data_IF_330443619445
#
_entry.id   IF_330443619445
#
_cell.length_a   1.000
_cell.length_b   1.000
_cell.length_c   1.000
_cell.angle_alpha   90.00
_cell.angle_beta   90.00
_cell.angle_gamma   90.00
#
_symmetry.space_group_name_H-M   'P 1'
#
loop_
_entity.id
_entity.type
_entity.pdbx_description
1 polymer ?
#
# COMPACT_ATOMS: atom_id res chain seq x y z
N UNK A 1 -16.88 19.48 -8.98
CA UNK A 1 -15.54 18.42 -8.91
C UNK A 1 -15.66 17.28 -9.61
N UNK A 2 -16.39 16.95 -9.70
CA UNK A 2 -16.47 15.08 -10.12
C UNK A 2 -16.49 15.87 -11.63
N UNK A 3 -17.00 16.71 -12.52
CA UNK A 3 -17.02 17.50 -13.62
C UNK A 3 -15.66 17.92 -13.85
N UNK A 4 -14.53 17.63 -12.96
CA UNK A 4 -13.04 18.08 -13.20
C UNK A 4 -12.48 16.73 -13.17
N UNK A 5 -12.83 15.68 -13.01
CA UNK A 5 -12.00 14.61 -13.00
C UNK A 5 -12.51 14.06 -14.55
N UNK A 6 -13.62 14.14 -15.09
CA UNK A 6 -14.18 14.15 -16.29
C UNK A 6 -13.02 15.02 -17.04
N UNK A 7 -12.82 16.09 -17.28
CA UNK A 7 -12.24 17.33 -17.74
C UNK A 7 -10.55 16.85 -17.24
N UNK A 8 -10.17 16.05 -16.96
CA UNK A 8 -8.78 15.71 -17.11
C UNK A 8 -8.72 14.17 -17.22
N UNK A 9 -10.06 14.07 -17.76
CA UNK A 9 -9.26 12.45 -18.55
C UNK A 9 -10.60 10.82 -18.27
N UNK A 10 -10.66 11.36 -16.98
CA UNK A 10 -11.57 9.99 -16.45
C UNK A 10 -13.38 9.66 -17.11
N UNK A 11 -13.56 8.31 -17.48
CA UNK A 11 -14.70 8.30 -18.02
C UNK A 11 -15.62 7.86 -17.16
N UNK A 12 -14.98 7.08 -15.76
CA UNK A 12 -15.88 6.97 -14.80
C UNK A 12 -14.88 7.16 -13.49
N UNK A 13 -16.02 7.17 -12.18
CA UNK A 13 -15.39 7.89 -10.64
C UNK A 13 -15.75 6.68 -10.13
N UNK A 14 -15.36 6.10 -9.09
CA UNK A 14 -15.65 5.10 -8.02
C UNK A 14 -15.06 5.42 -6.65
N UNK A 15 -16.10 5.67 -5.56
CA UNK A 15 -14.86 5.76 -4.32
C UNK A 15 -14.51 4.55 -3.96
N UNK A 16 -12.99 4.10 -3.97
CA UNK A 16 -12.57 2.97 -3.40
C UNK A 16 -13.03 2.21 -2.40
N UNK A 17 -13.96 2.93 -1.26
CA UNK A 17 -14.54 1.96 0.23
C UNK A 17 -15.77 1.38 -0.05
N UNK A 18 -16.41 1.60 -2.01
CA UNK A 18 -17.95 1.26 -1.99
C UNK A 18 -17.33 -0.26 -2.06
N UNK A 19 -16.26 -0.77 -2.25
CA UNK A 19 -16.26 -2.19 -2.03
C UNK A 19 -16.31 -2.85 -0.74
N UNK A 20 -16.80 -2.07 0.31
CA UNK A 20 -16.84 -2.15 1.44
C UNK A 20 -18.79 -2.97 1.23
N UNK A 21 -19.64 -2.14 0.36
CA UNK A 21 -20.43 -1.93 0.07
C UNK A 21 -20.86 -3.41 -0.57
N UNK A 22 -20.18 -3.72 -1.54
CA UNK A 22 -19.78 -4.55 -2.27
C UNK A 22 -19.72 -5.75 -1.47
N UNK A 23 -18.88 -6.37 -0.42
CA UNK A 23 -18.50 -7.07 0.24
C UNK A 23 -19.81 -7.43 1.03
N UNK A 24 -20.10 -6.46 1.44
CA UNK A 24 -21.43 -6.82 2.45
C UNK A 24 -22.91 -7.34 1.78
N UNK A 25 -23.04 -7.32 0.74
CA UNK A 25 -23.94 -7.48 0.05
C UNK A 25 -23.76 -8.92 -0.70
N UNK A 26 -22.74 -9.52 -0.96
CA UNK A 26 -22.44 -10.48 -1.66
C UNK A 26 -22.27 -11.73 -0.12
N UNK A 27 -21.87 -11.27 1.11
CA UNK A 27 -21.55 -11.84 1.97
C UNK A 27 -22.47 -11.76 3.17
N UNK A 28 -23.83 -10.86 3.12
CA UNK A 28 -23.83 -10.29 4.31
C UNK A 28 -23.12 -9.78 5.35
N UNK A 29 -22.23 -9.83 5.64
CA UNK A 29 -21.26 -9.50 6.22
C UNK A 29 -19.76 -9.20 5.58
N UNK A 30 -18.53 -8.53 6.28
CA UNK A 30 -17.65 -8.30 5.32
C UNK A 30 -16.60 -9.91 6.01
N UNK A 31 -16.43 -10.71 5.41
CA UNK A 31 -15.80 -11.83 5.86
C UNK A 31 -14.08 -11.38 5.92
N UNK A 32 -13.58 -12.20 6.59
CA UNK A 32 -12.33 -12.31 6.74
C UNK A 32 -11.49 -13.62 6.57
N UNK A 33 -10.20 -13.73 6.00
CA UNK A 33 -9.29 -15.00 5.63
C UNK A 33 -8.14 -14.74 6.56
N UNK A 34 -8.04 -15.38 7.18
CA UNK A 34 -6.64 -15.62 8.21
C UNK A 34 -6.59 -17.08 8.90
N UNK A 35 -4.89 -17.80 9.06
CA UNK A 35 -5.11 -18.48 9.93
C UNK A 35 -4.99 -18.60 11.49
N UNK A 36 -4.48 -17.49 12.09
CA UNK A 36 -4.70 -17.28 13.39
C UNK A 36 -5.39 -15.57 13.94
N UNK A 37 -5.86 -15.78 14.87
CA UNK A 37 -5.92 -14.56 15.88
C UNK A 37 -5.36 -13.63 16.52
N UNK A 38 -5.18 -12.94 16.56
CA UNK A 38 -6.57 -11.70 16.42
C UNK A 38 -6.14 -11.31 14.51
N UNK A 39 -7.20 -11.34 14.04
CA UNK A 39 -7.33 -10.97 12.59
C UNK A 39 -6.50 -10.00 12.23
N UNK A 40 -5.61 -9.75 11.42
CA UNK A 40 -4.92 -8.05 11.35
C UNK A 40 -5.29 -7.75 9.96
N UNK A 41 -5.95 -6.59 9.85
CA UNK A 41 -6.04 -5.84 8.77
C UNK A 41 -5.09 -5.78 7.94
N UNK A 42 -5.79 -6.01 6.53
CA UNK A 42 -4.69 -5.65 5.57
C UNK A 42 -4.82 -4.68 4.01
N UNK A 43 -5.43 -3.42 5.13
CA UNK A 43 -6.35 -2.17 4.61
C UNK A 43 -4.83 -1.39 4.10
N UNK A 44 -3.87 -1.40 4.95
CA UNK A 44 -2.68 -0.35 5.42
C UNK A 44 -1.57 -1.35 5.20
N UNK A 45 -1.16 -0.94 3.35
CA UNK A 45 -0.20 -1.56 3.10
C UNK A 45 1.34 -1.09 3.58
N UNK A 46 1.35 -0.41 4.23
CA UNK A 46 2.85 0.25 5.18
C UNK A 46 2.35 -0.71 6.33
N UNK A 47 1.29 -1.07 6.94
CA UNK A 47 0.99 -1.65 8.37
C UNK A 47 1.88 -3.64 7.40
N UNK A 48 0.83 -3.81 6.27
CA UNK A 48 1.58 -5.01 6.09
C UNK A 48 2.99 -5.07 5.82
N UNK A 49 3.21 -4.14 5.18
CA UNK A 49 5.15 -4.04 4.84
C UNK A 49 5.91 -4.32 6.21
N UNK A 50 5.45 -3.73 7.27
CA UNK A 50 6.34 -3.99 8.77
C UNK A 50 6.33 -4.95 8.96
N UNK A 51 4.92 -5.64 8.94
CA UNK A 51 4.79 -6.93 9.09
C UNK A 51 6.10 -8.05 8.62
N UNK A 52 5.79 -7.81 7.27
CA UNK A 52 6.16 -8.43 6.26
C UNK A 52 8.05 -8.70 6.96
N UNK A 53 8.69 -7.18 7.17
CA UNK A 53 9.77 -6.91 7.17
C UNK A 53 10.50 -7.61 8.52
N UNK A 54 9.70 -6.88 9.62
CA UNK A 54 9.93 -7.06 10.96
C UNK A 54 9.09 -8.09 12.15
N UNK A 55 7.93 -8.48 11.71
CA UNK A 55 6.91 -9.32 12.67
C UNK A 55 6.56 -10.38 11.56
N UNK A 56 7.60 -10.96 10.43
CA UNK A 56 7.08 -12.17 9.98
C UNK A 56 6.14 -13.36 10.84
N UNK A 57 6.30 -13.58 11.86
CA UNK A 57 5.66 -14.62 12.59
C UNK A 57 3.81 -14.25 12.30
N UNK A 58 3.61 -13.19 12.55
CA UNK A 58 2.32 -12.47 12.46
C UNK A 58 1.84 -12.16 11.01
N UNK A 59 2.24 -12.80 9.75
CA UNK A 59 1.74 -12.86 8.68
C UNK A 59 0.73 -13.90 8.91
N UNK A 60 0.48 -15.34 9.50
CA UNK A 60 -0.86 -15.94 9.13
C UNK A 60 -1.69 -15.05 10.29
N UNK A 61 -1.54 -14.18 10.60
CA UNK A 61 -2.70 -13.23 11.32
C UNK A 61 -3.41 -12.53 10.09
N UNK A 62 -2.55 -11.92 9.16
CA UNK A 62 -2.87 -10.95 8.22
C UNK A 62 -3.79 -11.17 7.34
N UNK A 63 -4.91 -10.29 7.29
CA UNK A 63 -6.63 -11.04 6.48
C UNK A 63 -5.84 -11.28 5.01
N UNK A 64 -6.05 -12.11 4.10
CA UNK A 64 -5.76 -12.41 2.84
C UNK A 64 -7.47 -11.78 2.01
N UNK A 65 -8.21 -11.37 2.85
CA UNK A 65 -9.56 -10.47 1.81
C UNK A 65 -8.94 -9.60 1.00
N UNK A 66 -9.44 -9.48 -0.17
CA UNK A 66 -8.86 -8.26 -1.05
C UNK A 66 -9.33 -6.66 -0.58
N UNK A 67 -8.46 -6.06 -0.47
CA UNK A 67 -8.91 -4.04 0.11
C UNK A 67 -10.01 -4.03 -0.86
N UNK A 68 -10.90 -3.13 -0.46
CA UNK A 68 -12.51 -2.71 -0.83
C UNK A 68 -11.92 -1.88 -2.66
N UNK A 69 -10.72 -0.91 -2.29
CA UNK A 69 -10.39 -0.58 -3.64
C UNK A 69 -9.97 -1.29 -4.49
N UNK A 70 -9.91 -3.15 -4.20
CA UNK A 70 -9.60 -3.87 -4.81
C UNK A 70 -11.05 -4.54 -5.70
N UNK A 71 -11.85 -4.73 -4.94
CA UNK A 71 -12.65 -4.85 -5.07
C UNK A 71 -13.88 -3.92 -5.59
N UNK A 72 -13.93 -2.79 -5.55
CA UNK A 72 -14.11 -1.75 -6.38
C UNK A 72 -13.98 -1.63 -8.14
N UNK A 73 -12.61 -1.73 -7.87
CA UNK A 73 -11.51 -2.08 -9.59
C UNK A 73 -12.11 -3.14 -10.06
N UNK A 74 -12.18 -4.58 -9.35
CA UNK A 74 -12.84 -5.72 -9.67
C UNK A 74 -14.77 -5.89 -10.43
N UNK A 75 -14.87 -5.07 -9.33
CA UNK A 75 -16.69 -4.93 -10.05
C UNK A 75 -16.98 -3.82 -11.34
N UNK A 76 -15.96 -2.52 -11.01
CA UNK A 76 -16.02 -1.37 -12.51
C UNK A 76 -15.79 -2.04 -13.02
N UNK A 77 -14.75 -3.24 -13.42
CA UNK A 77 -14.02 -3.99 -14.58
C UNK A 77 -15.14 -4.94 -15.23
N UNK A 78 -15.59 -5.71 -14.21
CA UNK A 78 -17.38 -6.69 -14.57
C UNK A 78 -18.18 -5.73 -15.23
N UNK A 79 -18.41 -4.85 -14.54
CA UNK A 79 -19.92 -4.27 -15.20
C UNK A 79 -19.16 -3.72 -16.86
N UNK A 80 -18.26 -3.25 -16.67
CA UNK A 80 -17.52 -2.38 -18.16
C UNK A 80 -17.73 -3.15 -19.21
N UNK A 81 -17.28 -4.62 -18.55
CA UNK A 81 -17.06 -5.78 -19.35
C UNK A 81 -18.28 -6.22 -19.85
N UNK A 82 -19.28 -6.49 -18.92
CA UNK A 82 -20.59 -6.82 -19.19
C UNK A 82 -21.54 -5.64 -20.15
N UNK A 83 -21.14 -4.18 -20.33
CA UNK A 83 -21.50 -3.65 -21.24
C UNK A 83 -20.82 -3.85 -22.51
N UNK A 84 -19.98 -4.42 -23.19
CA UNK A 84 -19.26 -4.99 -24.26
C UNK A 84 -17.73 -4.01 -24.14
N UNK A 85 -17.23 -3.74 -23.48
CA UNK A 85 -15.94 -2.87 -23.25
C UNK A 85 -15.20 -3.63 -23.22
N UNK A 86 -13.77 -4.09 -24.31
CA UNK A 86 -12.71 -4.63 -24.44
C UNK A 86 -12.19 -4.63 -22.97
N UNK A 87 -11.68 -5.72 -22.90
CA UNK A 87 -10.30 -6.08 -20.95
C UNK A 87 -9.40 -4.87 -21.03
N UNK A 88 -8.99 -4.93 -22.14
CA UNK A 88 -7.74 -3.81 -22.95
C UNK A 88 -7.73 -2.53 -22.96
N UNK A 89 -8.76 -2.58 -23.48
CA UNK A 89 -9.74 -0.83 -23.23
C UNK A 89 -9.45 -0.04 -21.92
N UNK A 90 -9.79 -0.66 -20.44
CA UNK A 90 -9.95 -0.49 -19.50
C UNK A 90 -9.31 -0.38 -18.65
N UNK A 91 -8.62 1.01 -18.38
CA UNK A 91 -7.91 1.36 -17.56
C UNK A 91 -8.05 2.03 -16.26
N UNK A 92 -8.02 1.10 -14.79
CA UNK A 92 -8.89 1.58 -13.91
C UNK A 92 -7.22 2.16 -12.95
N UNK A 93 -7.42 3.29 -12.85
CA UNK A 93 -6.49 4.40 -11.99
C UNK A 93 -6.72 4.56 -10.20
N UNK A 94 -6.19 4.32 -9.39
CA UNK A 94 -6.51 4.71 -8.34
C UNK A 94 -5.70 5.93 -7.28
N UNK A 95 -6.18 7.06 -7.17
CA UNK A 95 -6.32 8.14 -6.58
C UNK A 95 -5.81 8.49 -5.12
N UNK A 96 -4.63 8.31 -4.49
CA UNK A 96 -4.31 7.83 -3.13
C UNK A 96 -3.08 8.66 -2.10
N UNK A 97 -4.08 9.31 -1.19
CA UNK A 97 -3.40 9.96 -0.18
C UNK A 97 -2.30 9.40 0.11
N UNK A 98 -1.58 7.81 0.16
CA UNK A 98 -0.46 7.14 0.59
C UNK A 98 0.42 6.33 -0.92
N UNK A 99 2.10 7.13 -0.20
CA UNK A 99 3.07 6.38 -1.23
C UNK A 99 2.87 4.76 -1.02
N UNK A 100 2.82 4.41 0.49
CA UNK A 100 3.08 2.92 0.37
C UNK A 100 1.94 2.36 -0.84
N UNK A 101 0.44 2.58 -0.67
CA UNK A 101 -0.42 2.31 -1.62
C UNK A 101 0.43 2.42 -2.60
N UNK A 102 0.50 3.44 -3.62
CA UNK A 102 1.61 3.94 -4.83
C UNK A 102 2.26 2.82 -4.72
N UNK A 103 3.13 2.58 -4.32
CA UNK A 103 4.63 1.62 -4.25
C UNK A 103 3.51 0.13 -4.07
N UNK A 104 2.85 -0.42 -3.56
CA UNK A 104 2.08 -1.65 -3.58
C UNK A 104 1.05 -1.87 -5.19
N UNK A 105 0.70 -0.47 -5.55
CA UNK A 105 0.41 -0.65 -6.83
C UNK A 105 2.00 -0.83 -8.07
N UNK A 106 2.38 -0.25 -7.78
CA UNK A 106 4.17 -0.42 -8.58
C UNK A 106 4.24 -1.63 -8.59
N UNK A 107 4.28 -2.36 -7.50
CA UNK A 107 5.09 -3.59 -7.39
C UNK A 107 4.38 -4.57 -8.30
N UNK A 108 5.62 -5.28 -8.81
CA UNK A 108 4.87 -6.17 -9.69
C UNK A 108 4.53 -7.53 -9.17
N UNK A 109 3.46 -8.68 -9.51
CA UNK A 109 3.20 -9.63 -8.83
C UNK A 109 2.60 -9.11 -7.01
N UNK A 110 1.79 -8.33 -6.92
CA UNK A 110 1.12 -7.64 -5.71
C UNK A 110 -0.41 -7.79 -6.47
N UNK A 111 -1.28 -7.96 -4.95
CA UNK A 111 -2.28 -8.94 -5.25
C UNK A 111 -3.18 -7.45 -6.42
N UNK A 112 -3.02 -6.38 -6.29
CA UNK A 112 -3.02 -5.50 -7.36
C UNK A 112 -3.05 -5.23 -8.91
N UNK A 113 -1.48 -6.23 -8.83
CA UNK A 113 -0.87 -6.03 -10.52
C UNK A 113 -2.27 -6.96 -11.56
N UNK A 114 -2.05 -5.81 -12.59
CA UNK A 114 -3.49 -6.45 -13.49
C UNK A 114 -4.77 -5.85 -13.25
N UNK A 115 -4.86 -5.64 -11.75
CA UNK A 115 -6.40 -4.97 -11.87
C UNK A 115 -6.48 -3.30 -11.19
N UNK A 116 -5.30 -3.10 -11.05
CA UNK A 116 -5.42 -1.72 -11.35
C UNK A 116 -3.87 -1.26 -12.02
N UNK A 117 -4.36 -0.49 -12.68
CA UNK A 117 -2.91 -0.30 -13.57
C UNK A 117 -2.14 0.99 -13.10
N UNK A 118 -2.61 1.86 -12.21
CA UNK A 118 -1.75 3.02 -11.63
C UNK A 118 -2.23 3.69 -10.82
N UNK A 119 -0.99 4.19 -9.82
CA UNK A 119 -1.60 5.31 -8.37
C UNK A 119 -1.30 6.58 -9.32
N UNK A 120 -2.24 7.08 -8.13
CA UNK A 120 -2.01 8.68 -8.76
C UNK A 120 -2.20 9.42 -7.60
N UNK A 121 -1.31 10.48 -7.50
CA UNK A 121 -0.98 11.01 -6.10
C UNK A 121 -2.20 11.80 -5.87
N UNK A 122 -3.00 12.08 -4.65
CA UNK A 122 -4.89 12.14 -4.22
C UNK A 122 -3.86 14.35 -4.79
N UNK A 123 -3.11 14.89 -3.82
CA UNK A 123 -2.68 16.38 -4.17
C UNK A 123 -1.93 16.69 -5.53
N UNK A 124 -1.49 15.99 -6.35
CA UNK A 124 -1.08 16.43 -7.85
C UNK A 124 -2.57 16.40 -8.27
N UNK A 125 -4.22 15.48 -8.19
CA UNK A 125 -5.02 15.06 -8.95
C UNK A 125 -5.63 16.51 -8.17
N UNK A 126 -5.62 16.85 -7.07
CA UNK A 126 -6.59 18.06 -6.51
C UNK A 126 -5.87 19.15 -7.36
N UNK A 127 -4.42 19.41 -7.41
CA UNK A 127 -4.05 20.86 -8.37
C UNK A 127 -4.71 20.83 -9.57
N UNK A 128 -4.22 19.70 -10.07
CA UNK A 128 -5.12 19.59 -11.38
C UNK A 128 -6.18 20.05 -11.62
N UNK A 129 -7.23 19.33 -10.92
CA UNK A 129 -8.75 20.14 -10.47
C UNK A 129 -8.71 21.40 -10.58
N UNK A 130 -8.35 22.26 -9.04
CA UNK A 130 -7.93 23.13 -8.48
C UNK A 130 -7.55 24.58 -9.77
N UNK A 131 -6.65 24.12 -10.61
CA UNK A 131 -6.35 24.66 -12.08
C UNK A 131 -7.66 24.96 -13.06
N UNK A 132 -8.17 23.61 -13.28
CA UNK A 132 -9.35 23.43 -14.08
C UNK A 132 -10.55 24.58 -13.45
N UNK A 133 -10.95 24.58 -12.20
CA UNK A 133 -11.67 25.13 -11.67
C UNK A 133 -11.66 26.66 -11.84
N UNK A 134 -10.36 27.07 -11.64
CA UNK A 134 -9.78 28.29 -11.98
C UNK A 134 -9.52 28.61 -13.10
N UNK A 135 -9.79 28.48 -14.08
CA UNK A 135 -9.61 28.68 -15.38
C UNK A 135 -10.52 28.64 -15.65
N UNK A 136 -12.29 27.87 -15.44
CA UNK A 136 -13.41 28.05 -15.86
C UNK A 136 -14.29 28.32 -14.72
N UNK A 137 -14.38 29.52 -13.96
CA UNK A 137 -15.17 30.19 -12.77
C UNK A 137 -16.52 30.21 -13.73
N UNK A 138 -17.22 30.44 -14.32
CA UNK A 138 -18.20 31.02 -14.92
C UNK A 138 -18.91 29.60 -15.52
N UNK A 139 -18.65 28.15 -15.61
CA UNK A 139 -19.23 27.37 -15.62
C UNK A 139 -20.25 26.90 -15.57
N UNK A 140 -21.22 26.62 -16.59
CA UNK A 140 -22.78 26.66 -16.33
C UNK A 140 -23.30 24.81 -15.76
N UNK A 141 -24.00 25.00 -14.88
CA UNK A 141 -24.52 23.73 -14.58
C UNK A 141 -25.11 22.56 -15.26
N UNK A 142 -25.81 23.30 -16.58
CA UNK A 142 -25.62 22.36 -17.79
C UNK A 142 -24.70 21.37 -18.42
N UNK A 143 -23.56 22.31 -18.48
CA UNK A 143 -22.85 22.15 -19.21
C UNK A 143 -21.87 20.74 -18.58
N UNK A 144 -21.86 20.41 -17.21
CA UNK A 144 -21.37 19.54 -16.38
C UNK A 144 -21.36 17.96 -16.62
N UNK A 145 -20.41 17.06 -17.02
CA UNK A 145 -20.88 15.84 -17.03
C UNK A 145 -21.57 15.28 -15.66
N UNK A 146 -23.18 14.47 -16.25
CA UNK A 146 -23.83 14.31 -15.19
C UNK A 146 -23.01 12.82 -15.12
N UNK A 147 -22.28 12.21 -14.41
CA UNK A 147 -22.03 10.84 -13.94
C UNK A 147 -23.12 10.76 -12.96
N UNK A 148 -23.12 9.92 -13.01
CA UNK A 148 -24.20 8.97 -11.73
C UNK A 148 -23.18 8.76 -10.69
N UNK A 149 -23.05 9.65 -9.54
CA UNK A 149 -22.62 9.85 -8.16
C UNK A 149 -22.56 8.60 -8.05
N UNK A 150 -21.38 7.86 -7.87
CA UNK A 150 -21.10 6.34 -7.22
C UNK A 150 -21.90 6.28 -5.99
N UNK A 151 -22.28 5.65 -5.89
CA UNK A 151 -23.43 4.61 -3.98
C UNK A 151 -22.30 4.16 -3.62
N UNK A 152 -22.53 4.97 -2.16
CA UNK A 152 -21.78 4.26 -1.08
C UNK A 152 -22.39 4.52 0.10
N UNK A 153 -22.50 4.14 0.95
CA UNK A 153 -23.43 4.04 2.36
C UNK A 153 -22.28 4.89 3.34
N UNK A 154 -22.94 5.40 4.53
CA UNK A 154 -21.93 6.12 5.41
C UNK A 154 -21.30 5.64 5.91
N UNK A 155 -21.45 4.01 6.30
CA UNK A 155 -20.40 3.41 7.19
C UNK A 155 -19.00 2.77 6.21
N UNK A 156 -19.20 2.72 5.06
CA UNK A 156 -18.24 2.23 3.82
C UNK A 156 -17.25 3.31 3.64
N UNK A 157 -18.19 4.80 3.72
CA UNK A 157 -17.06 5.78 3.45
C UNK A 157 -16.39 6.27 4.53
N UNK A 158 -16.95 5.72 6.08
CA UNK A 158 -15.79 6.26 7.34
C UNK A 158 -14.41 5.40 7.02
N UNK A 159 -14.67 4.18 5.98
CA UNK A 159 -13.30 2.57 6.32
C UNK A 159 -12.16 3.45 5.93
N UNK A 160 -11.97 4.70 5.52
CA UNK A 160 -10.43 5.30 5.45
C UNK A 160 -10.09 6.14 7.05
N UNK A 161 -10.94 6.41 7.44
CA UNK A 161 -10.54 6.76 8.92
C UNK A 161 -10.48 5.47 10.38
N UNK A 162 -9.68 6.13 10.92
CA UNK A 162 -9.58 5.36 12.54
C UNK A 162 -10.81 4.76 12.94
N UNK A 163 -11.00 3.64 13.23
CA UNK A 163 -11.65 2.58 13.67
C UNK A 163 -13.28 2.44 12.62
N UNK A 164 -12.98 3.00 11.34
CA UNK A 164 -13.63 2.60 10.26
C UNK A 164 -14.26 1.30 10.25
N UNK A 165 -12.89 0.58 10.10
CA UNK A 165 -13.04 -0.83 9.77
C UNK A 165 -13.73 -1.99 10.60
N UNK A 166 -12.80 -1.31 12.07
CA UNK A 166 -13.04 -2.24 13.11
C UNK A 166 -14.43 -2.07 13.88
N UNK A 167 -15.28 -0.73 13.46
CA UNK A 167 -16.56 -0.52 13.58
C UNK A 167 -17.55 -1.52 12.66
N UNK A 168 -16.99 -1.83 11.72
CA UNK A 168 -18.04 -3.34 10.93
C UNK A 168 -17.60 -4.36 10.93
N UNK A 169 -16.07 -4.94 11.48
CA UNK A 169 -16.26 -6.33 11.91
C UNK A 169 -16.93 -6.59 13.21
N UNK A 170 -17.00 -8.69 13.18
CA UNK A 170 -17.40 -8.68 14.20
C UNK A 170 -16.66 -9.02 15.51
N UNK A 171 -17.29 -9.29 16.72
CA UNK A 171 -16.39 -9.70 17.49
C UNK A 171 -15.95 -8.29 18.15
N UNK A 172 -14.92 -8.71 19.03
CA UNK A 172 -13.92 -7.87 20.06
C UNK A 172 -12.62 -7.13 19.34
N UNK A 173 -13.16 -5.88 18.62
CA UNK A 173 -12.27 -5.06 18.07
C UNK A 173 -11.43 -4.63 18.49
N UNK A 174 -10.31 -3.85 18.11
CA UNK A 174 -9.40 -2.59 18.28
C UNK A 174 -8.56 -2.11 17.05
N UNK A 175 -8.75 -0.62 17.41
CA UNK A 175 -8.05 0.03 15.89
C UNK A 175 -7.11 0.99 16.86
N UNK A 176 -6.27 0.81 16.28
CA UNK A 176 -4.52 1.33 16.32
C UNK A 176 -4.10 2.49 15.35
N UNK A 177 -3.51 3.23 15.38
CA UNK A 177 -2.87 4.68 14.48
C UNK A 177 -1.61 5.09 14.73
N UNK A 178 -0.76 5.67 13.97
CA UNK A 178 0.66 5.78 14.05
C UNK A 178 1.34 4.86 13.67
N UNK A 179 2.22 5.02 13.24
CA UNK A 179 3.18 3.85 13.31
C UNK A 179 4.37 2.97 14.42
N UNK A 180 4.42 4.19 15.39
CA UNK A 180 4.99 3.49 16.55
C UNK A 180 3.76 2.87 17.67
N UNK A 181 2.45 3.27 17.70
CA UNK A 181 2.15 3.11 18.66
C UNK A 181 1.62 1.41 17.69
N UNK A 182 1.35 1.34 16.69
CA UNK A 182 1.08 -0.07 15.88
C UNK A 182 2.51 -0.82 15.80
N UNK A 183 3.61 -0.47 15.74
CA UNK A 183 4.86 -1.19 16.35
C UNK A 183 4.63 -1.68 18.04
N UNK A 184 4.39 -0.40 19.06
CA UNK A 184 4.51 -1.11 19.88
C UNK A 184 3.18 -2.38 20.58
N UNK A 185 2.09 -2.29 19.64
CA UNK A 185 1.37 -2.58 20.00
C UNK A 185 1.54 -4.42 18.98
N UNK A 186 2.15 -4.78 18.04
CA UNK A 186 2.56 -5.42 17.22
C UNK A 186 3.25 -6.90 18.03
N UNK A 187 4.25 -5.81 18.69
CA UNK A 187 4.92 -6.34 19.64
C UNK A 187 4.54 -7.11 21.05
N UNK A 188 3.50 -6.71 21.10
CA UNK A 188 2.14 -7.09 21.98
C UNK A 188 1.43 -8.30 21.72
N UNK A 189 1.49 -8.19 20.39
CA UNK A 189 0.53 -9.70 19.54
C UNK A 189 1.64 -11.02 19.54
N UNK A 190 2.97 -10.56 19.06
CA UNK A 190 3.51 -11.41 18.92
C UNK A 190 4.28 -12.03 20.14
N UNK A 191 4.07 -11.38 21.27
CA UNK A 191 4.54 -11.57 22.29
C UNK A 191 3.00 -12.15 23.02
N UNK A 192 2.21 -12.82 22.60
CA UNK A 192 0.75 -13.66 22.65
C UNK A 192 0.25 -12.56 24.13
N UNK A 193 0.96 -11.47 24.62
CA UNK A 193 0.73 -10.71 25.58
C UNK A 193 -0.96 -9.43 25.23
N UNK A 194 -1.78 -10.35 24.18
CA UNK A 194 -3.28 -9.90 24.07
C UNK A 194 -3.88 -10.76 24.52
N UNK A 195 -5.43 -10.71 25.04
CA UNK A 195 -6.28 -11.34 25.57
C UNK A 195 -7.84 -10.60 24.86
N UNK A 196 -8.82 -11.67 24.07
CA UNK A 196 -10.17 -11.64 23.75
C UNK A 196 -10.13 -10.65 22.81
N UNK A 197 -9.44 -10.67 21.40
CA UNK A 197 -9.32 -9.88 20.79
C UNK A 197 -9.55 -10.85 19.53
N UNK A 198 -10.65 -10.29 18.59
CA UNK A 198 -10.91 -10.70 16.98
C UNK A 198 -10.29 -10.70 16.34
N UNK A 199 -10.46 -9.36 15.76
CA UNK A 199 -9.84 -8.22 15.00
C UNK A 199 -9.04 -6.49 15.54
N UNK A 200 -7.50 -6.53 14.50
CA UNK A 200 -6.95 -5.85 14.56
C UNK A 200 -7.02 -4.80 13.54
N UNK A 201 -7.39 -3.26 13.51
CA UNK A 201 -7.30 -1.97 12.34
C UNK A 201 -6.16 -1.55 12.80
N UNK A 202 -5.52 -1.38 12.14
CA UNK A 202 -3.52 -1.18 12.52
C UNK A 202 -3.62 -0.18 11.01
N UNK A 203 -3.29 1.46 11.48
CA UNK A 203 -2.96 2.26 10.17
C UNK A 203 -1.89 3.06 10.95
N UNK A 204 -0.93 3.26 9.64
CA UNK A 204 0.50 3.63 10.21
C UNK A 204 -0.01 5.31 9.90
N UNK A 205 -0.47 5.91 9.78
CA UNK A 205 -1.21 7.46 10.03
C UNK A 205 -2.37 7.75 10.90
N UNK A 206 -1.59 9.27 11.63
CA UNK A 206 -3.13 9.38 12.46
C UNK A 206 -3.96 10.04 11.64
N UNK A 207 -5.48 9.76 12.43
CA UNK A 207 -6.76 9.42 11.99
C UNK A 207 -6.91 8.55 10.57
N UNK A 208 -6.20 7.72 10.00
CA UNK A 208 -6.15 6.93 9.19
C UNK A 208 -5.88 7.59 8.02
N UNK A 209 -6.49 7.65 7.11
CA UNK A 209 -5.92 8.15 5.17
C UNK A 209 -5.78 9.34 5.02
N UNK A 210 -6.75 10.07 6.02
CA UNK A 210 -6.49 11.36 5.92
C UNK A 210 -4.84 11.85 6.40
N UNK A 211 -4.22 11.40 7.21
CA UNK A 211 -3.02 11.53 7.84
C UNK A 211 -2.18 11.57 6.53
N UNK A 212 -2.59 10.89 5.79
CA UNK A 212 -1.55 10.47 4.37
C UNK A 212 -0.22 11.45 4.13
N UNK A 213 0.56 11.22 3.59
CA UNK A 213 1.22 12.54 3.31
C UNK A 213 0.86 12.79 2.22
N UNK A 214 0.31 12.65 1.10
CA UNK A 214 -0.08 13.04 -0.40
C UNK A 214 -1.61 13.59 -0.07
N UNK A 215 -1.84 14.03 0.95
CA UNK A 215 -3.12 14.50 1.16
C UNK A 215 -3.18 16.12 1.02
N UNK A 216 -3.77 16.27 0.59
CA UNK A 216 -3.32 18.52 -0.04
C UNK A 216 -4.27 19.03 1.34
N UNK A 217 -4.48 18.43 2.31
CA UNK A 217 -5.70 19.54 3.32
C UNK A 217 -5.21 19.17 4.91
N UNK A 218 -5.52 19.52 5.84
CA UNK A 218 -4.93 19.22 6.91
C UNK A 218 -5.47 18.09 7.56
N UNK A 219 -5.02 17.04 8.53
CA UNK A 219 -5.60 16.13 8.12
C UNK A 219 -7.21 15.87 9.47
N UNK A 220 -7.28 16.63 10.37
CA UNK A 220 -8.32 16.98 11.32
C UNK A 220 -10.03 17.05 10.50
N UNK A 221 -9.32 18.30 9.62
CA UNK A 221 -10.12 19.09 9.11
C UNK A 221 -10.85 18.14 7.61
N UNK A 222 -9.73 17.42 7.43
CA UNK A 222 -10.06 16.52 6.36
C UNK A 222 -11.38 15.47 6.95
N UNK A 223 -10.76 14.69 8.07
CA UNK A 223 -11.27 13.84 9.02
C UNK A 223 -12.99 14.53 9.49
N UNK A 224 -13.40 15.22 10.03
CA UNK A 224 -14.42 16.17 10.58
C UNK A 224 -15.22 16.24 9.17
N UNK A 225 -14.71 16.04 7.79
CA UNK A 225 -15.68 16.87 6.81
C UNK A 225 -15.95 14.83 6.52
N UNK A 226 -15.12 13.75 6.10
CA UNK A 226 -15.27 12.90 6.22
C UNK A 226 -16.44 12.31 6.87
N UNK A 227 -16.55 12.75 7.88
CA UNK A 227 -17.53 12.23 9.03
C UNK A 227 -18.88 13.14 8.58
N UNK A 228 -18.92 14.27 8.87
CA UNK A 228 -20.05 15.07 8.22
C UNK A 228 -20.69 14.41 7.11
N UNK A 229 -20.01 14.50 6.07
CA UNK A 229 -20.71 13.84 4.87
C UNK A 229 -21.35 12.42 5.04
N UNK A 230 -20.33 11.71 5.77
CA UNK A 230 -20.75 10.22 6.16
C UNK A 230 -22.44 10.13 6.64
N UNK A 231 -22.55 10.93 7.83
CA UNK A 231 -23.87 11.26 8.08
C UNK A 231 -25.09 11.42 7.09
N UNK A 232 -24.65 12.51 5.76
CA UNK A 232 -25.74 12.00 4.75
C UNK A 232 -25.62 11.44 3.90
N UNK A 233 -25.03 10.55 4.14
CA UNK A 233 -25.27 9.23 3.19
C UNK A 233 -25.76 8.24 3.91
N UNK A 234 -26.47 6.91 3.06
CA UNK A 234 -27.54 6.24 3.20
C UNK A 234 -26.88 5.30 4.62
N UNK A 235 -27.90 4.79 5.41
CA UNK A 235 -26.78 3.29 6.10
C UNK A 235 -26.76 2.37 5.64
N UNK A 236 -27.46 1.54 4.41
CA UNK A 236 -27.38 0.74 3.43
C UNK A 236 -27.82 1.07 1.73
N UNK A 237 -27.35 0.29 1.30
CA UNK A 237 -27.68 0.46 -0.33
C UNK A 237 -28.75 0.20 -0.57
N UNK A 238 -29.83 0.49 -1.51
CA UNK A 238 -31.32 0.85 -1.82
C UNK A 238 -31.19 -0.75 -2.47
N UNK A 239 -32.04 -1.42 -2.43
CA UNK A 239 -32.21 -2.92 -3.16
C UNK A 239 -31.95 -3.12 -5.04
N UNK A 240 -32.29 -1.99 -5.68
CA UNK A 240 -31.71 -2.26 -7.18
C UNK A 240 -29.90 -2.24 -6.82
N UNK A 241 -29.28 -1.34 -6.07
CA UNK A 241 -27.89 -1.39 -5.82
C UNK A 241 -27.58 -2.72 -5.66
N UNK A 242 -28.26 -2.83 -4.25
CA UNK A 242 -28.22 -4.87 -3.91
C UNK A 242 -27.96 -5.78 -5.40
N UNK A 243 -29.29 -5.70 -6.12
CA UNK A 243 -29.95 -6.57 -7.11
C UNK A 243 -28.22 -6.57 -8.00
N UNK A 244 -28.11 -4.91 -8.27
CA UNK A 244 -26.99 -5.01 -9.37
C UNK A 244 -25.81 -6.19 -9.06
N UNK A 245 -25.23 -5.49 -7.69
CA UNK A 245 -24.02 -6.33 -7.28
C UNK A 245 -24.30 -7.76 -7.39
N UNK A 246 -25.22 -8.07 -6.88
CA UNK A 246 -25.46 -9.88 -7.09
C UNK A 246 -25.73 -10.29 -8.42
N UNK A 247 -26.13 -9.39 -9.48
CA UNK A 247 -26.47 -10.35 -10.72
C UNK A 247 -24.44 -10.24 -10.87
N UNK A 248 -23.95 -10.02 -10.39
CA UNK A 248 -22.45 -9.98 -11.03
C UNK A 248 -21.58 -11.40 -9.76
N UNK A 249 -22.48 -11.65 -8.64
CA UNK A 249 -21.60 -12.01 -7.89
C UNK A 249 -20.61 -13.53 -8.27
N UNK A 250 -20.98 -14.51 -9.27
CA UNK A 250 -20.48 -15.25 -9.58
C UNK A 250 -19.16 -14.86 -10.45
N UNK A 251 -18.95 -13.54 -11.04
CA UNK A 251 -17.65 -13.23 -11.62
C UNK A 251 -16.78 -12.90 -10.48
N UNK A 252 -17.17 -12.38 -9.42
CA UNK A 252 -16.64 -11.23 -7.64
C UNK A 252 -16.46 -12.66 -6.73
N UNK A 253 -17.41 -13.99 -6.34
CA UNK A 253 -16.88 -14.51 -5.07
C UNK A 253 -15.20 -15.34 -5.27
N UNK A 254 -15.14 -16.03 -6.67
CA UNK A 254 -13.62 -16.21 -7.19
C UNK A 254 -12.67 -15.51 -6.98
N UNK A 255 -13.14 -14.17 -6.78
CA UNK A 255 -11.67 -13.54 -7.08
C UNK A 255 -11.47 -12.67 -5.66
N UNK A 256 -12.55 -12.82 -4.81
CA UNK A 256 -12.31 -11.91 -3.05
C UNK A 256 -11.14 -12.11 -2.31
N UNK A 257 -10.78 -13.28 -2.62
CA UNK A 257 -9.37 -13.69 -1.66
C UNK A 257 -8.30 -13.17 -2.60
N UNK A 258 -6.74 -13.17 -1.73
CA UNK A 258 -5.74 -12.41 -2.21
C UNK A 258 -4.40 -13.95 -2.18
N UNK A 259 -3.76 -13.96 -2.51
CA UNK A 259 -2.49 -15.36 -2.46
C UNK A 259 -1.95 -14.97 -1.08
N UNK A 260 -1.54 -15.73 -0.21
CA UNK A 260 -0.55 -15.42 0.89
C UNK A 260 0.59 -14.58 1.22
N UNK A 261 0.34 -13.47 1.76
CA UNK A 261 1.10 -12.24 2.35
C UNK A 261 2.40 -13.68 2.62
N UNK A 262 4.15 -13.29 1.85
CA UNK A 262 5.22 -14.11 2.33
C UNK A 262 5.91 -12.40 2.88
N UNK A 263 6.65 -13.21 3.71
CA UNK A 263 8.09 -12.26 4.63
C UNK A 263 8.62 -12.02 3.64
N UNK A 264 9.03 -10.35 3.71
CA UNK A 264 10.02 -9.63 2.63
C UNK A 264 11.17 -10.08 3.76
N UNK A 265 12.14 -10.52 2.97
CA UNK A 265 13.30 -10.68 3.80
C UNK A 265 14.42 -9.10 3.76
N UNK A 266 14.32 -8.21 3.92
CA UNK A 266 15.15 -6.91 3.78
C UNK A 266 16.72 -7.37 4.91
N UNK A 267 16.39 -8.03 5.58
CA UNK A 267 17.41 -8.35 6.34
C UNK A 267 18.05 -9.80 6.33
N UNK A 268 17.74 -10.57 5.46
CA UNK A 268 18.12 -12.01 5.39
C UNK A 268 20.01 -11.29 4.44
N UNK A 269 21.14 -11.23 4.95
CA UNK A 269 22.09 -11.24 3.80
C UNK A 269 22.54 -12.57 3.21
N UNK A 270 21.93 -13.78 3.34
CA UNK A 270 21.89 -14.84 2.45
C UNK A 270 20.41 -15.55 2.96
N UNK A 271 20.02 -16.55 2.01
CA UNK A 271 18.84 -17.39 2.14
C UNK A 271 19.75 -18.83 3.09
N UNK A 272 21.54 -19.33 3.16
CA UNK A 272 22.11 -19.94 3.61
C UNK A 272 22.64 -19.42 5.02
N UNK A 273 22.04 -19.85 6.62
CA UNK A 273 22.00 -19.53 7.78
C UNK A 273 23.49 -19.16 7.55
N UNK A 274 24.80 -20.05 6.95
CA UNK A 274 26.19 -19.97 7.36
C UNK A 274 26.33 -19.10 6.68
N UNK A 275 26.25 -18.14 5.47
CA UNK A 275 26.36 -17.20 4.44
C UNK A 275 26.38 -16.13 5.16
N UNK A 276 24.97 -16.17 5.92
CA UNK A 276 24.00 -14.97 6.52
C UNK A 276 24.77 -14.78 7.85
N UNK A 277 25.33 -15.71 8.48
CA UNK A 277 26.39 -15.44 9.52
C UNK A 277 28.08 -14.81 9.11
N UNK A 278 28.23 -15.13 7.85
CA UNK A 278 29.86 -14.74 7.18
C UNK A 278 29.48 -13.42 6.91
N UNK A 279 28.39 -13.11 5.77
CA UNK A 279 27.78 -11.79 5.62
C UNK A 279 27.61 -10.77 6.63
N UNK A 280 27.13 -11.27 8.20
CA UNK A 280 26.96 -10.60 9.12
C UNK A 280 28.49 -9.98 9.57
N UNK A 281 29.45 -11.10 9.84
CA UNK A 281 30.84 -10.19 10.06
C UNK A 281 31.39 -9.42 9.13
N UNK A 282 30.82 -9.43 8.06
CA UNK A 282 31.60 -8.97 7.00
C UNK A 282 30.68 -7.54 6.76
N UNK A 283 29.61 -7.04 7.46
CA UNK A 283 28.83 -5.77 7.44
C UNK A 283 29.46 -5.25 8.90
N UNK A 284 29.86 -6.52 9.90
CA UNK A 284 30.84 -5.24 10.68
C UNK A 284 31.72 -4.37 10.62
N UNK A 285 32.54 -5.75 10.01
CA UNK A 285 33.89 -5.31 9.21
C UNK A 285 34.01 -3.70 8.55
N UNK A 286 32.80 -3.72 7.85
CA UNK A 286 32.60 -2.75 6.81
C UNK A 286 32.42 -1.56 7.43
N UNK A 287 31.58 -1.69 8.57
CA UNK A 287 30.74 -0.54 9.36
C UNK A 287 31.64 0.37 9.95
N UNK A 288 32.73 -0.08 10.41
CA UNK A 288 33.91 -0.22 11.16
C UNK A 288 35.17 0.70 10.34
N UNK A 289 34.93 0.63 9.24
CA UNK A 289 36.29 1.17 8.64
C UNK A 289 35.04 2.56 7.96
N UNK A 290 34.14 2.62 7.93
CA UNK A 290 32.93 3.76 7.23
C UNK A 290 33.52 4.67 8.44
N UNK A 291 32.53 6.12 7.70
CA UNK A 291 32.66 6.76 8.46
C UNK A 291 32.21 7.08 9.57
N UNK A 292 31.05 6.68 9.88
CA UNK A 292 29.63 6.53 10.97
C UNK A 292 28.84 7.58 10.85
N UNK A 293 28.87 8.74 10.05
CA UNK A 293 28.20 9.79 10.49
C UNK A 293 26.89 9.80 9.71
N UNK A 294 26.29 8.49 8.99
CA UNK A 294 25.23 8.35 8.78
C UNK A 294 24.55 9.62 7.62
N UNK A 295 24.86 10.28 6.97
CA UNK A 295 24.99 11.69 6.33
C UNK A 295 23.94 11.40 4.88
N UNK A 296 23.53 9.99 4.38
CA UNK A 296 22.48 9.54 3.26
C UNK A 296 23.33 10.50 2.10
N UNK A 297 24.58 10.84 2.10
CA UNK A 297 24.91 10.92 0.60
C UNK A 297 25.15 9.85 -0.46
N UNK A 298 25.30 8.62 -0.14
CA UNK A 298 25.58 7.24 -1.06
C UNK A 298 24.26 7.05 -1.35
N UNK A 299 23.05 7.68 -1.15
CA UNK A 299 21.84 6.85 -0.97
C UNK A 299 21.54 5.95 -0.31
N UNK A 300 22.19 5.20 0.79
CA UNK A 300 22.27 4.89 2.15
C UNK A 300 21.38 5.48 3.29
N UNK A 301 20.48 5.13 3.74
CA UNK A 301 19.95 5.87 5.02
C UNK A 301 20.70 5.68 6.08
N UNK A 302 21.85 5.24 6.52
CA UNK A 302 23.04 4.72 7.73
C UNK A 302 23.91 4.29 6.60
N UNK A 303 25.62 4.57 7.64
CA UNK A 303 26.70 3.64 7.32
C UNK A 303 26.87 2.31 7.30
N UNK A 304 25.72 1.36 7.88
CA UNK A 304 25.64 -0.07 8.54
C UNK A 304 24.58 0.10 6.97
N UNK A 305 24.02 0.66 6.84
CA UNK A 305 22.92 0.15 5.80
C UNK A 305 23.54 -0.15 4.19
N UNK A 306 24.90 0.78 3.85
CA UNK A 306 26.11 0.94 3.09
C UNK A 306 26.79 -0.40 2.98
N UNK A 307 27.29 -0.87 4.09
CA UNK A 307 27.80 -2.01 4.68
C UNK A 307 26.87 -3.35 4.50
N UNK A 308 25.84 -3.40 4.55
CA UNK A 308 25.22 -4.37 4.21
C UNK A 308 24.76 -4.16 2.84
N UNK A 309 24.65 -3.62 1.91
CA UNK A 309 24.69 -3.40 0.39
C UNK A 309 26.07 -4.40 0.11
N UNK A 310 27.07 -3.47 0.38
CA UNK A 310 28.74 -4.33 0.37
C UNK A 310 29.10 -5.82 0.15
N UNK A 311 28.22 -5.73 1.54
CA UNK A 311 28.59 -7.28 1.85
C UNK A 311 27.59 -8.37 1.56
N UNK A 312 26.41 -7.57 0.59
CA UNK A 312 25.99 -8.47 -0.62
C UNK A 312 26.06 -8.37 -2.01
N UNK A 313 26.91 -7.48 -1.94
CA UNK A 313 27.88 -7.54 -3.04
C UNK A 313 26.58 -6.43 -4.22
N UNK A 314 26.09 -5.62 -3.68
CA UNK A 314 24.92 -4.51 -4.09
C UNK A 314 25.40 -3.55 -4.53
N UNK A 315 26.45 -3.04 -3.93
CA UNK A 315 26.87 -1.62 -4.01
C UNK A 315 28.83 -2.06 -3.25
N UNK A 316 29.27 -1.06 -4.05
CA UNK A 316 30.62 -0.75 -3.46
C UNK A 316 31.10 0.02 -2.49
N UNK A 317 32.24 -0.41 -2.04
CA UNK A 317 32.84 0.62 -0.95
C UNK A 317 33.00 2.12 -1.39
N UNK A 318 33.16 2.05 -2.98
CA UNK A 318 33.30 3.24 -3.20
C UNK A 318 32.05 4.00 -3.37
N UNK A 319 31.18 3.84 -3.40
CA UNK A 319 30.04 4.66 -3.35
C UNK A 319 29.90 5.39 -2.13
N UNK A 320 30.60 5.62 -0.92
CA UNK A 320 30.85 6.60 0.22
C UNK A 320 31.58 7.65 -0.53
N UNK A 321 30.56 9.04 -0.69
CA UNK A 321 31.24 9.87 -0.95
C UNK A 321 32.38 10.59 -0.43
N UNK A 322 32.25 10.46 0.99
CA UNK A 322 32.93 10.86 2.19
C UNK A 322 34.18 10.33 2.13
N UNK A 323 34.25 8.95 1.86
CA UNK A 323 35.78 8.39 1.97
C UNK A 323 36.43 9.26 0.75
N UNK A 324 35.71 8.94 -0.42
CA UNK A 324 36.24 9.90 -1.29
C UNK A 324 36.82 10.72 -1.42
N UNK A 325 36.15 11.71 -0.24
CA UNK A 325 36.48 13.54 -0.48
C UNK A 325 37.98 13.40 0.45
N UNK A 326 37.34 12.50 1.83
CA UNK A 326 38.61 12.75 2.86
C UNK A 326 39.75 12.01 3.14
N UNK A 327 39.58 11.01 2.25
CA UNK A 327 40.76 9.87 1.97
C UNK A 327 40.80 8.88 0.85
N UNK A 328 40.94 9.34 -0.41
CA UNK A 328 41.03 8.69 -1.35
C UNK A 328 42.04 7.38 -1.79
N UNK A 329 43.00 7.64 -0.90
CA UNK A 329 44.00 6.85 -1.11
C UNK A 329 43.98 5.50 -0.29
N UNK A 330 43.14 5.62 1.13
CA UNK A 330 42.41 4.22 1.51
C UNK A 330 41.20 3.75 1.08
N UNK A 331 40.46 4.69 0.74
CA UNK A 331 39.56 4.03 -0.26
C UNK A 331 39.43 3.40 -1.31
N UNK A 332 41.14 3.68 -1.94
CA UNK A 332 41.34 2.10 -3.03
C UNK A 332 41.57 1.22 -1.87
N UNK A 333 42.25 1.27 -1.13
CA UNK A 333 42.53 -0.45 -0.65
C UNK A 333 41.69 -0.85 -0.06
N UNK A 334 40.84 -0.24 0.53
CA UNK A 334 39.15 -0.79 1.15
C UNK A 334 38.45 -1.40 0.05
N UNK A 335 38.84 -0.54 -1.62
CA UNK A 335 37.98 -1.50 -2.65
C UNK A 335 38.71 -2.79 -3.04
N UNK A 336 40.05 -2.41 -2.79
CA UNK A 336 40.96 -4.14 -3.24
C UNK A 336 40.58 -4.69 -2.01
N UNK A 337 40.33 -4.56 -0.62
CA UNK A 337 39.61 -5.90 0.18
C UNK A 337 38.26 -6.58 -0.03
N UNK A 338 37.09 -5.37 0.09
CA UNK A 338 35.96 -5.60 -0.77
C UNK A 338 35.51 -6.02 -1.42
N UNK A 339 35.80 -5.69 -2.34
CA UNK A 339 36.04 -6.07 -3.82
C UNK A 339 34.84 -5.09 -4.45
N UNK A 340 34.97 -4.80 -5.87
CA UNK A 340 33.39 -4.21 -7.12
C UNK A 340 32.51 -4.68 -7.01
N UNK A 341 31.36 -4.24 -7.49
CA UNK A 341 30.24 -4.62 -7.59
C UNK A 341 30.28 -6.32 -8.70
N UNK A 342 29.68 -7.02 -8.61
CA UNK A 342 29.53 -7.51 -9.83
C UNK A 342 28.34 -7.19 -10.43
N UNK A 343 28.68 -7.51 -11.84
CA UNK A 343 27.75 -6.79 -12.83
C UNK A 343 26.79 -8.06 -13.11
N UNK A 344 25.58 -8.31 -12.85
CA UNK A 344 24.53 -8.97 -13.37
C UNK A 344 24.50 -9.19 -14.33
N UNK A 345 24.63 -8.60 -15.91
CA UNK A 345 24.54 -8.60 -16.88
C UNK A 345 25.93 -8.90 -17.94
N UNK A 346 25.69 -10.57 -17.80
CA UNK A 346 26.24 -11.61 -18.54
C UNK A 346 25.73 -12.78 -19.32
N UNK A 347 24.82 -12.45 -19.79
CA UNK A 347 24.46 -13.58 -20.44
C UNK A 347 25.21 -14.81 -21.30
N UNK A 348 25.14 -16.05 -20.95
CA UNK A 348 26.27 -17.24 -20.80
C UNK A 348 26.25 -16.89 -22.72
N UNK A 349 27.39 -16.91 -23.29
CA UNK A 349 27.98 -17.26 -23.89
C UNK A 349 27.72 -18.07 -24.63
N UNK A 350 27.19 -18.99 -25.45
CA UNK A 350 27.38 -20.25 -25.90
C UNK A 350 27.76 -20.16 -26.61
N UNK A 351 29.21 -21.07 -26.47
CA UNK A 351 30.13 -21.23 -27.39
C UNK A 351 30.19 -22.74 -27.11
N UNK A 352 30.41 -23.71 -27.90
CA UNK A 352 30.45 -24.89 -28.17
C UNK A 352 30.94 -25.70 -27.17
N UNK A 353 30.37 -27.10 -27.47
CA UNK A 353 30.74 -28.13 -28.13
C UNK A 353 29.43 -28.89 -28.23
#
# INVERSE_FOLDING_TARGET
MVDALHNIGFTHVHYAESGVDILKTLGKKISVYADQHPVVSSYCPAVVRLIQLRYPALLPNVNLMRTPAQITALYARVVLQSEGIASEDIGVFYITPCAAKYAQIKTPGSATSGLIQGGLNLDYVFNLMQTYLAQHPNRKSEELARWEKPKITGPAFLWSLTKGESAMMQGRTLSVDEVHNVIEFLELVEDDRHKNLDFLELRACDTGCTGGILTSRNRFLATERIKHHAATLPKELHEVDKARILSFSDQLIHNLKTDRIVAKHSLQLDRDVSMAIRKLEKVKRITEVLPGIDCGLCGCPTCRSLAEDIAKANASIRRCVVLKLTDPHGLNNLAKIWGEVIQKDQKPSTSEV
#
